data_IF_801685767978
#
_entry.id   IF_801685767978
#
_cell.length_a   1.000
_cell.length_b   1.000
_cell.length_c   1.000
_cell.angle_alpha   90.00
_cell.angle_beta   90.00
_cell.angle_gamma   90.00
#
_symmetry.space_group_name_H-M   'P 1'
#
loop_
_entity.id
_entity.type
_entity.pdbx_description
1 polymer ?
#
# COMPACT_ATOMS: atom_id res chain seq x y z
N UNK A 1 -5.52 21.45 -17.06
CA UNK A 1 -6.49 19.86 -16.94
C UNK A 1 -6.00 19.09 -16.18
N UNK A 2 -4.24 18.93 -16.25
CA UNK A 2 -3.32 18.29 -15.25
C UNK A 2 -3.70 18.44 -13.88
N UNK A 3 -3.73 19.68 -13.57
CA UNK A 3 -3.18 20.49 -12.20
C UNK A 3 -4.66 20.11 -11.41
N UNK A 4 -5.52 19.87 -11.88
CA UNK A 4 -7.17 19.42 -11.03
C UNK A 4 -7.36 17.83 -11.12
N UNK A 5 -6.98 17.33 -12.10
CA UNK A 5 -6.63 15.48 -11.79
C UNK A 5 -6.03 15.69 -10.41
N UNK A 6 -4.70 16.38 -10.58
CA UNK A 6 -3.45 15.78 -9.40
C UNK A 6 -4.25 16.29 -8.06
N UNK A 7 -4.96 17.46 -8.01
CA UNK A 7 -5.69 17.80 -6.70
C UNK A 7 -6.43 17.03 -6.62
N UNK A 8 -7.43 16.52 -7.60
CA UNK A 8 -8.14 15.05 -6.84
C UNK A 8 -7.79 14.38 -6.31
N UNK A 9 -6.66 13.26 -7.08
CA UNK A 9 -5.93 12.35 -6.35
C UNK A 9 -5.16 12.88 -5.61
N UNK A 10 -4.71 13.81 -5.14
CA UNK A 10 -4.42 13.94 -3.92
C UNK A 10 -5.34 13.78 -2.52
N UNK A 11 -6.24 14.81 -3.07
CA UNK A 11 -8.20 14.66 -2.50
C UNK A 11 -8.27 13.16 -2.06
N UNK A 12 -8.02 12.50 -2.94
CA UNK A 12 -8.49 11.15 -2.31
C UNK A 12 -7.74 10.34 -1.46
N UNK A 13 -6.32 10.55 -1.92
CA UNK A 13 -4.81 9.86 -0.97
C UNK A 13 -5.35 10.37 0.31
N UNK A 14 -5.47 11.89 0.02
CA UNK A 14 -5.86 12.39 1.64
C UNK A 14 -6.61 11.91 2.98
N UNK A 15 -7.80 11.92 2.07
CA UNK A 15 -9.11 11.15 2.58
C UNK A 15 -8.58 10.07 3.34
N UNK A 16 -8.43 8.37 2.12
CA UNK A 16 -8.52 7.41 2.17
C UNK A 16 -6.83 6.97 3.13
N UNK A 17 -5.95 7.91 3.32
CA UNK A 17 -4.97 7.42 4.40
C UNK A 17 -5.17 7.88 5.75
N UNK A 18 -6.37 8.88 6.03
CA UNK A 18 -6.76 9.27 7.50
C UNK A 18 -7.32 7.61 7.67
N UNK A 19 -8.23 7.56 6.71
CA UNK A 19 -9.04 6.50 7.15
C UNK A 19 -7.59 5.13 7.49
N UNK A 20 -7.38 4.93 6.52
CA UNK A 20 -5.98 3.99 6.67
C UNK A 20 -5.36 3.66 8.33
N UNK A 21 -4.71 4.83 8.36
CA UNK A 21 -4.39 5.20 9.32
C UNK A 21 -4.78 4.77 10.87
N UNK A 22 -5.94 5.37 11.22
CA UNK A 22 -7.18 5.09 11.45
C UNK A 22 -7.29 3.74 12.17
N UNK A 23 -7.71 3.06 11.17
CA UNK A 23 -7.58 1.49 10.87
C UNK A 23 -6.79 1.13 11.73
N UNK A 24 -5.67 0.78 11.02
CA UNK A 24 -4.21 0.45 11.39
C UNK A 24 -4.27 0.44 13.42
N UNK A 25 -4.15 1.50 13.76
CA UNK A 25 -4.37 2.57 15.28
C UNK A 25 -5.27 1.26 15.69
N UNK A 26 -6.64 1.42 15.28
CA UNK A 26 -7.98 0.63 16.49
C UNK A 26 -7.56 -0.84 16.01
N UNK A 27 -6.95 -1.34 15.16
CA UNK A 27 -6.70 -2.67 15.02
C UNK A 27 -5.42 -3.33 15.89
N UNK A 28 -4.50 -2.80 16.02
CA UNK A 28 -3.44 -2.71 16.91
C UNK A 28 -4.03 -2.54 18.16
N UNK A 29 -4.83 -1.68 18.80
CA UNK A 29 -5.24 -1.99 20.15
C UNK A 29 -6.42 -3.11 19.97
N UNK A 30 -7.49 -2.91 19.59
CA UNK A 30 -7.49 -4.59 19.63
C UNK A 30 -7.32 -5.45 19.91
N UNK A 31 -6.28 -6.01 19.08
CA UNK A 31 -5.26 -7.35 19.94
C UNK A 31 -4.30 -7.31 20.35
N UNK A 32 -4.28 -6.54 21.21
CA UNK A 32 -3.41 -5.63 22.34
C UNK A 32 -4.23 -5.83 23.39
N UNK A 33 -5.75 -4.94 23.91
CA UNK A 33 -6.27 -4.91 24.66
C UNK A 33 -7.11 -6.65 24.91
N UNK A 34 -7.67 -7.28 24.16
CA UNK A 34 -7.64 -8.63 24.59
C UNK A 34 -6.47 -9.41 25.17
N UNK A 35 -5.61 -9.04 25.30
CA UNK A 35 -4.33 -9.49 25.97
C UNK A 35 -4.68 -9.79 28.20
N UNK A 36 -5.43 -8.13 28.07
CA UNK A 36 -5.79 -8.52 29.74
C UNK A 36 -7.03 -8.58 29.83
N UNK A 37 -7.57 -9.34 29.41
CA UNK A 37 -9.09 -9.99 29.62
C UNK A 37 -10.00 -9.06 29.36
N UNK A 38 -10.35 -7.92 28.44
CA UNK A 38 -10.76 -6.91 27.86
C UNK A 38 -11.72 -7.80 26.29
N UNK A 39 -12.32 -7.41 25.59
CA UNK A 39 -12.84 -7.38 24.66
C UNK A 39 -11.69 -7.88 23.36
N UNK A 40 -12.06 -9.11 22.67
CA UNK A 40 -11.29 -9.48 22.07
C UNK A 40 -10.04 -10.47 21.65
N UNK A 41 -9.53 -11.22 20.57
CA UNK A 41 -8.68 -12.33 20.48
C UNK A 41 -7.01 -11.68 21.18
N UNK A 42 -6.23 -12.06 21.97
CA UNK A 42 -5.51 -11.95 22.48
C UNK A 42 -4.25 -12.37 21.48
N UNK A 43 -3.66 -11.60 20.48
CA UNK A 43 -2.32 -11.77 19.36
C UNK A 43 -1.38 -11.55 19.70
N UNK A 44 -0.83 -10.53 20.60
CA UNK A 44 -0.13 -9.46 21.09
C UNK A 44 0.06 -10.37 22.87
N UNK A 45 0.32 -11.55 22.56
CA UNK A 45 0.65 -12.30 23.78
C UNK A 45 2.18 -11.82 24.27
N UNK A 46 2.50 -12.56 25.32
CA UNK A 46 3.74 -12.33 26.32
C UNK A 46 5.06 -11.90 25.72
N UNK A 47 4.97 -12.70 24.59
CA UNK A 47 6.43 -13.15 24.10
C UNK A 47 6.21 -12.61 22.81
N UNK A 48 5.88 -11.88 22.46
CA UNK A 48 6.17 -10.62 21.23
C UNK A 48 5.89 -11.26 19.73
N UNK A 49 5.85 -12.35 19.44
CA UNK A 49 5.61 -13.38 18.29
C UNK A 49 4.88 -12.56 17.19
N UNK A 50 3.49 -11.98 17.61
CA UNK A 50 2.81 -11.74 16.56
C UNK A 50 2.89 -10.12 17.04
N UNK A 51 3.73 -9.55 16.44
CA UNK A 51 3.72 -8.04 15.91
C UNK A 51 2.08 -7.07 16.15
N UNK A 52 2.17 -6.03 17.08
CA UNK A 52 0.45 -4.75 16.83
C UNK A 52 0.36 -4.96 15.28
N UNK A 53 1.60 -4.51 14.79
CA UNK A 53 1.41 -3.80 13.11
C UNK A 53 0.62 -5.42 12.23
N UNK A 54 1.14 -6.59 12.82
CA UNK A 54 0.21 -7.93 11.91
C UNK A 54 -1.21 -7.74 11.35
N UNK A 55 -1.97 -7.54 12.24
CA UNK A 55 -3.51 -7.83 11.71
C UNK A 55 -3.37 -6.42 10.87
N UNK A 56 -3.56 -5.24 10.78
CA UNK A 56 -3.28 -4.25 10.06
C UNK A 56 -2.88 -4.80 8.39
N UNK A 57 -1.18 -5.16 8.62
CA UNK A 57 -0.57 -5.80 7.50
C UNK A 57 -1.65 -6.50 6.60
N UNK A 58 -2.19 -7.67 7.54
CA UNK A 58 -2.81 -8.49 6.51
C UNK A 58 -4.47 -8.24 6.32
N UNK A 59 -5.12 -7.63 6.82
CA UNK A 59 -6.17 -6.55 6.36
C UNK A 59 -5.84 -5.65 5.42
N UNK A 60 -5.10 -4.58 5.53
CA UNK A 60 -4.75 -4.09 4.14
C UNK A 60 -4.22 -4.55 2.62
N UNK A 61 -2.99 -5.26 3.15
CA UNK A 61 -2.98 -6.97 2.18
C UNK A 61 -3.99 -7.50 1.55
N UNK A 62 -4.78 -8.23 2.47
CA UNK A 62 -6.40 -8.63 1.93
C UNK A 62 -7.19 -7.64 0.67
N UNK A 63 -7.40 -6.16 1.53
CA UNK A 63 -8.29 -5.34 0.57
C UNK A 63 -7.71 -4.98 -0.62
N UNK A 64 -6.15 -5.06 -0.71
CA UNK A 64 -5.34 -4.71 -1.59
C UNK A 64 -5.23 -5.64 -2.78
N UNK A 65 -5.64 -7.09 -2.17
CA UNK A 65 -6.13 -8.17 -3.51
C UNK A 65 -7.18 -8.22 -4.02
N UNK A 66 -7.99 -7.68 -2.90
CA UNK A 66 -9.34 -7.82 -3.47
C UNK A 66 -9.62 -7.07 -4.34
N UNK A 67 -9.06 -5.62 -4.49
CA UNK A 67 -8.71 -4.69 -5.38
C UNK A 67 -8.27 -5.08 -6.73
N UNK A 68 -7.91 -5.96 -6.91
CA UNK A 68 -6.80 -6.41 -7.63
C UNK A 68 -7.56 -5.96 -9.44
N UNK A 69 -6.69 -5.63 -9.95
CA UNK A 69 -7.28 -5.07 -11.60
C UNK A 69 -7.43 -6.29 -12.44
N UNK A 70 -8.34 -6.88 -13.26
CA UNK A 70 -8.23 -8.24 -13.91
C UNK A 70 -7.02 -8.33 -14.65
N UNK A 71 -6.38 -7.86 -15.05
CA UNK A 71 -4.96 -7.53 -15.90
C UNK A 71 -3.87 -8.55 -14.79
N UNK A 72 -3.90 -8.17 -13.54
CA UNK A 72 -3.20 -8.49 -12.18
C UNK A 72 -3.75 -10.13 -11.74
N UNK A 73 -5.09 -10.46 -12.35
CA UNK A 73 -5.29 -11.76 -11.86
C UNK A 73 -5.50 -12.77 -13.47
N UNK A 74 -5.07 -12.53 -14.22
CA UNK A 74 -4.89 -13.15 -15.76
C UNK A 74 -6.22 -13.25 -16.18
N UNK A 75 -7.06 -12.46 -16.06
CA UNK A 75 -8.19 -12.49 -17.08
C UNK A 75 -8.42 -11.52 -17.67
N UNK A 76 -8.81 -12.19 -19.45
CA UNK A 76 -9.34 -11.01 -20.41
C UNK A 76 -10.02 -9.98 -20.40
N UNK A 77 -10.94 -10.19 -19.09
CA UNK A 77 -11.48 -8.56 -19.29
C UNK A 77 -11.09 -7.32 -18.78
N UNK A 78 -11.27 -6.45 -19.38
CA UNK A 78 -10.73 -4.78 -18.94
C UNK A 78 -11.14 -4.85 -17.66
N UNK A 79 -11.40 -5.09 -16.72
CA UNK A 79 -12.41 -4.06 -15.73
C UNK A 79 -10.84 -4.00 -14.39
N UNK A 80 -10.62 -2.36 -14.00
CA UNK A 80 -10.22 -1.84 -13.42
C UNK A 80 -9.75 -2.84 -12.07
N UNK A 81 -11.31 -2.72 -11.94
CA UNK A 81 -11.20 -3.63 -10.07
C UNK A 81 -12.17 -4.60 -10.04
N UNK A 82 -11.67 -5.90 -9.93
CA UNK A 82 -12.31 -6.75 -10.52
C UNK A 82 -13.81 -7.35 -9.78
N UNK A 83 -13.74 -6.93 -8.21
CA UNK A 83 -14.51 -7.00 -7.49
C UNK A 83 -16.07 -6.35 -8.10
N UNK A 84 -16.08 -5.49 -8.96
CA UNK A 84 -16.68 -4.26 -9.15
C UNK A 84 -17.76 -5.11 -10.35
N UNK A 85 -18.76 -5.01 -10.66
CA UNK A 85 -19.83 -4.86 -12.21
C UNK A 85 -19.03 -4.21 -13.12
N UNK A 86 -18.81 -4.56 -14.46
CA UNK A 86 -18.04 -3.95 -15.30
C UNK A 86 -19.15 -2.99 -15.74
N UNK A 87 -20.15 -2.62 -15.59
CA UNK A 87 -20.76 -1.01 -15.79
C UNK A 87 -20.96 -0.48 -14.76
N UNK A 88 -20.25 -0.52 -13.08
CA UNK A 88 -20.11 0.20 -12.46
C UNK A 88 -19.34 1.62 -12.80
N UNK A 89 -19.98 2.46 -12.21
CA UNK A 89 -19.57 4.27 -12.20
C UNK A 89 -18.03 4.15 -11.50
N UNK A 90 -17.74 3.25 -10.41
CA UNK A 90 -16.17 3.44 -10.04
C UNK A 90 -15.50 2.66 -10.82
N UNK A 91 -15.53 2.23 -11.49
CA UNK A 91 -14.96 1.19 -12.40
C UNK A 91 -13.89 2.34 -13.32
N UNK A 92 -14.41 3.62 -13.65
CA UNK A 92 -13.51 4.99 -14.50
C UNK A 92 -13.18 5.71 -13.69
N UNK A 93 -13.27 5.68 -12.67
CA UNK A 93 -12.93 6.42 -11.14
C UNK A 93 -11.25 6.10 -10.65
N UNK A 94 -10.36 6.57 -11.90
CA UNK A 94 -8.83 6.43 -11.33
C UNK A 94 -8.25 7.35 -9.78
N UNK A 95 -9.34 8.40 -9.78
CA UNK A 95 -8.65 8.69 -8.38
C UNK A 95 -9.54 7.87 -7.22
N UNK A 96 -10.65 8.12 -7.15
CA UNK A 96 -11.16 6.58 -6.06
C UNK A 96 -10.10 5.33 -6.31
N UNK A 97 -9.80 4.89 -6.84
CA UNK A 97 -8.81 3.63 -7.14
C UNK A 97 -7.74 3.96 -6.60
N UNK A 98 -7.10 5.17 -6.97
CA UNK A 98 -5.78 5.21 -6.09
C UNK A 98 -5.98 5.94 -4.78
N UNK A 99 -6.83 6.36 -4.46
CA UNK A 99 -6.90 6.45 -2.92
C UNK A 99 -7.45 5.41 -2.26
N UNK A 100 -7.79 3.99 -2.91
CA UNK A 100 -8.23 2.83 -2.04
C UNK A 100 -6.91 1.94 -2.00
N UNK A 101 -6.44 1.61 -3.04
CA UNK A 101 -4.90 1.08 -2.87
C UNK A 101 -3.78 1.70 -2.50
N UNK A 102 -3.52 3.35 -2.59
CA UNK A 102 -2.53 3.29 -2.69
C UNK A 102 -2.33 4.42 -1.25
N UNK A 103 -3.67 5.05 -1.14
CA UNK A 103 -4.18 5.53 0.37
C UNK A 103 -4.52 4.77 1.44
N UNK A 104 -5.43 3.92 0.86
CA UNK A 104 -6.42 3.85 2.75
C UNK A 104 -5.33 2.09 2.55
N UNK A 105 -5.57 1.24 1.70
CA UNK A 105 -4.53 -0.22 1.81
C UNK A 105 -2.80 0.02 2.09
N UNK A 106 -2.48 1.18 1.50
CA UNK A 106 -1.08 1.39 1.71
C UNK A 106 -0.54 2.47 2.89
N UNK A 107 -1.12 3.47 3.65
CA UNK A 107 -1.92 3.66 5.22
C UNK A 107 -2.28 2.70 6.34
N UNK A 108 -2.78 1.46 5.81
CA UNK A 108 -3.34 0.65 6.64
C UNK A 108 -2.21 -0.32 7.35
N UNK A 109 -1.52 -0.61 6.08
CA UNK A 109 -0.25 -1.48 6.24
C UNK A 109 1.01 -0.21 6.68
N UNK A 110 1.84 -1.33 7.15
CA UNK A 110 3.34 -0.68 7.67
C UNK A 110 4.45 -1.32 7.54
N UNK A 111 5.60 -1.09 6.55
CA UNK A 111 6.46 -1.54 7.27
C UNK A 111 7.58 -1.44 8.25
N UNK A 112 7.15 0.41 8.43
CA UNK A 112 8.24 0.88 9.24
C UNK A 112 8.02 0.46 10.54
N UNK A 113 7.36 0.16 11.23
CA UNK A 113 6.11 -0.08 12.64
C UNK A 113 6.75 -1.57 12.48
N UNK A 114 6.95 -2.23 11.67
CA UNK A 114 6.69 -3.83 11.77
C UNK A 114 8.52 -4.02 12.23
N UNK A 115 8.94 -3.37 11.06
CA UNK A 115 10.72 -3.41 11.45
C UNK A 115 10.91 -2.83 12.87
N UNK A 116 10.81 -1.94 12.97
CA UNK A 116 10.79 -1.56 14.61
C UNK A 116 10.59 -2.46 15.57
N UNK A 117 9.07 -3.53 15.78
CA UNK A 117 8.96 -3.93 16.47
C UNK A 117 9.66 -5.24 17.04
N UNK A 118 10.34 -5.58 15.34
CA UNK A 118 10.62 -6.83 15.94
C UNK A 118 12.37 -6.46 15.39
N UNK A 119 13.06 -5.33 15.49
CA UNK A 119 14.22 -5.21 15.88
C UNK A 119 14.14 -4.66 17.43
N UNK A 120 13.19 -4.27 18.16
CA UNK A 120 12.64 -4.11 19.66
C UNK A 120 12.98 -5.40 20.26
N UNK A 121 12.35 -6.54 19.69
CA UNK A 121 12.13 -7.52 20.13
C UNK A 121 13.74 -8.11 20.53
N UNK A 122 14.55 -8.05 18.92
CA UNK A 122 15.81 -8.48 18.72
C UNK A 122 16.68 -8.03 19.76
N UNK A 123 17.06 -6.99 19.79
CA UNK A 123 18.07 -5.90 20.57
C UNK A 123 17.54 -5.34 22.19
N UNK A 124 16.55 -4.70 22.19
CA UNK A 124 16.53 -4.54 22.78
C UNK A 124 15.94 -5.32 24.54
N UNK A 125 15.20 -6.40 23.81
CA UNK A 125 14.28 -7.63 24.81
C UNK A 125 15.62 -8.80 24.56
N UNK A 126 16.39 -8.59 23.85
CA UNK A 126 17.05 -9.91 23.56
C UNK A 126 16.40 -11.44 23.42
N UNK A 127 15.26 -11.19 22.66
CA UNK A 127 14.28 -12.28 22.11
C UNK A 127 14.44 -12.70 21.01
N UNK A 128 15.90 -12.71 20.43
CA UNK A 128 16.19 -13.17 19.19
C UNK A 128 15.26 -14.38 18.45
N UNK A 129 14.82 -15.20 19.16
CA UNK A 129 14.25 -16.28 18.51
C UNK A 129 12.64 -15.72 17.91
N UNK A 130 12.36 -15.26 19.06
CA UNK A 130 10.84 -14.52 18.99
C UNK A 130 11.02 -13.30 17.73
N UNK A 131 11.82 -12.75 17.66
CA UNK A 131 12.17 -11.53 16.40
C UNK A 131 12.12 -12.75 15.45
N UNK A 132 12.99 -12.97 14.89
CA UNK A 132 12.79 -13.94 13.93
C UNK A 132 11.38 -15.07 13.34
N UNK A 133 11.07 -15.10 14.41
CA UNK A 133 9.47 -16.02 14.34
C UNK A 133 8.50 -14.91 14.04
N UNK A 134 8.68 -13.74 14.40
CA UNK A 134 7.89 -12.34 14.18
C UNK A 134 8.12 -12.00 12.96
N UNK A 135 9.11 -12.01 12.33
CA UNK A 135 9.84 -11.49 11.07
C UNK A 135 8.89 -12.37 10.10
N UNK A 136 9.10 -13.52 9.92
CA UNK A 136 8.58 -14.66 9.46
C UNK A 136 7.19 -14.64 9.10
N UNK A 137 6.38 -14.36 10.81
CA UNK A 137 5.04 -14.66 10.67
C UNK A 137 4.30 -12.69 9.52
N UNK A 138 5.32 -12.02 9.90
CA UNK A 138 5.36 -10.68 9.40
C UNK A 138 5.45 -10.75 7.74
N UNK A 139 6.19 -11.55 7.30
CA UNK A 139 6.23 -11.36 5.92
C UNK A 139 5.11 -12.54 5.68
N UNK A 140 5.21 -14.11 5.88
CA UNK A 140 4.03 -14.56 4.95
C UNK A 140 2.49 -14.54 5.34
N UNK A 141 2.06 -14.05 6.70
CA UNK A 141 0.67 -13.64 6.63
C UNK A 141 0.17 -12.30 6.00
N UNK A 142 0.75 -11.61 5.55
CA UNK A 142 0.46 -10.56 4.37
C UNK A 142 0.28 -11.02 2.82
N UNK A 143 1.61 -12.04 2.66
CA UNK A 143 1.48 -12.71 1.57
C UNK A 143 0.06 -13.30 1.32
N UNK A 144 -0.38 -14.64 2.20
CA UNK A 144 -0.78 -15.19 1.80
C UNK A 144 -2.88 -14.10 1.79
N UNK A 145 -2.37 -13.30 3.00
CA UNK A 145 -4.09 -12.32 2.77
C UNK A 145 -3.91 -11.99 1.51
N UNK A 146 -2.93 -11.52 0.63
CA UNK A 146 -2.74 -10.39 -0.51
C UNK A 146 -3.46 -11.54 -1.51
N UNK A 147 -2.77 -12.29 -1.86
CA UNK A 147 -3.13 -14.14 -2.39
C UNK A 147 -4.87 -14.51 -2.16
N UNK A 148 -4.80 -14.37 -1.07
CA UNK A 148 -6.66 -14.94 -0.49
C UNK A 148 -7.55 -13.89 -1.12
N UNK A 149 -7.59 -12.15 -0.89
CA UNK A 149 -7.99 -11.19 -1.55
C UNK A 149 -8.26 -11.28 -2.90
N UNK A 150 -6.70 -11.83 -3.83
CA UNK A 150 -7.40 -12.60 -5.23
C UNK A 150 -8.19 -13.43 -5.18
N UNK A 151 -8.24 -14.07 -4.92
CA UNK A 151 -9.44 -15.50 -4.80
C UNK A 151 -10.43 -14.93 -4.31
N UNK A 152 -11.02 -14.01 -3.64
CA UNK A 152 -12.21 -13.06 -3.33
C UNK A 152 -12.63 -12.59 -4.44
N UNK A 153 -11.58 -11.77 -5.05
CA UNK A 153 -11.78 -10.95 -6.46
C UNK A 153 -12.31 -11.99 -7.46
N UNK A 154 -11.45 -13.02 -7.71
CA UNK A 154 -12.37 -13.78 -8.56
C UNK A 154 -13.06 -14.49 -8.56
N UNK A 155 -13.22 -14.68 -7.15
CA UNK A 155 -14.65 -15.47 -6.62
C UNK A 155 -16.49 -14.97 -6.78
N UNK A 156 -15.95 -13.62 -6.36
CA UNK A 156 -16.92 -12.73 -6.79
C UNK A 156 -17.32 -12.40 -8.47
N UNK A 157 -16.30 -12.32 -8.90
CA UNK A 157 -16.44 -12.34 -10.45
C UNK A 157 -16.80 -13.22 -11.54
N UNK A 158 -16.21 -14.67 -10.84
CA UNK A 158 -17.08 -15.77 -11.01
C UNK A 158 -18.74 -16.26 -11.10
N UNK A 159 -18.94 -16.05 -9.54
CA UNK A 159 -20.17 -16.52 -9.20
C UNK A 159 -21.24 -15.20 -8.62
N UNK A 160 -20.97 -14.58 -8.87
CA UNK A 160 -22.43 -13.04 -8.61
C UNK A 160 -21.96 -11.99 -9.54
N UNK A 161 -21.19 -11.88 -10.35
CA UNK A 161 -20.82 -10.97 -11.88
C UNK A 161 -20.80 -11.54 -13.04
N UNK A 162 -20.27 -13.08 -13.21
CA UNK A 162 -20.53 -13.41 -14.81
C UNK A 162 -21.56 -13.55 -15.24
N UNK A 163 -21.94 -13.27 -16.48
CA UNK A 163 -23.79 -13.25 -17.01
C UNK A 163 -23.64 -15.23 -17.29
N UNK A 164 -24.25 -15.88 -16.91
CA UNK A 164 -24.58 -17.45 -17.37
C UNK A 164 -23.95 -17.86 -18.66
N UNK A 165 -22.50 -18.36 -18.25
CA UNK A 165 -22.16 -19.06 -19.53
C UNK A 165 -20.61 -18.84 -19.27
N UNK A 166 -20.10 -17.72 -19.16
CA UNK A 166 -18.73 -17.93 -19.82
C UNK A 166 -17.36 -18.17 -17.92
N UNK A 167 -17.10 -18.85 -18.76
CA UNK A 167 -16.01 -20.15 -18.01
C UNK A 167 -14.93 -19.16 -16.93
N UNK A 168 -14.65 -18.72 -16.14
CA UNK A 168 -13.33 -17.57 -15.98
C UNK A 168 -12.11 -18.90 -16.03
N UNK A 169 -11.99 -20.56 -15.76
CA UNK A 169 -10.98 -20.57 -16.68
C UNK A 169 -11.11 -21.16 -17.77
N UNK A 170 -11.50 -20.81 -19.07
CA UNK A 170 -11.67 -20.77 -20.04
C UNK A 170 -10.68 -19.44 -20.47
N UNK A 171 -11.70 -17.99 -19.73
CA UNK A 171 -10.52 -16.96 -20.09
C UNK A 171 -9.60 -16.72 -19.39
N UNK A 172 -9.03 -17.65 -18.18
CA UNK A 172 -7.70 -17.21 -17.77
C UNK A 172 -6.64 -18.18 -18.92
N UNK A 173 -7.49 -19.24 -19.43
CA UNK A 173 -6.49 -20.14 -20.58
C UNK A 173 -5.92 -19.30 -21.66
N UNK A 174 -6.91 -18.61 -21.90
CA UNK A 174 -6.92 -17.73 -22.93
C UNK A 174 -6.07 -16.53 -23.38
N UNK A 175 -6.39 -15.74 -21.84
CA UNK A 175 -5.04 -14.60 -21.59
C UNK A 175 -3.52 -15.59 -21.60
N UNK A 176 -3.69 -16.98 -20.95
CA UNK A 176 -2.04 -17.39 -20.74
C UNK A 176 -1.76 -17.53 -22.68
N UNK A 177 -2.50 -18.49 -22.90
CA UNK A 177 -1.87 -18.72 -24.36
C UNK A 177 -2.19 -17.19 -25.27
N UNK A 178 -2.54 -16.03 -25.05
CA UNK A 178 -2.37 -14.58 -25.67
C UNK A 178 -0.88 -14.72 -25.32
N UNK A 179 -0.34 -14.46 -23.98
CA UNK A 179 0.90 -13.97 -23.43
C UNK A 179 1.88 -14.60 -23.79
N UNK A 180 1.80 -15.98 -23.85
CA UNK A 180 2.69 -16.84 -24.55
C UNK A 180 3.23 -16.73 -26.09
N UNK A 181 1.98 -16.60 -26.99
CA UNK A 181 1.84 -16.23 -28.15
C UNK A 181 2.03 -14.69 -28.43
N UNK A 182 2.32 -13.39 -27.89
CA UNK A 182 2.85 -12.35 -28.16
C UNK A 182 4.57 -12.46 -27.67
N UNK A 183 5.07 -13.69 -26.83
CA UNK A 183 6.26 -14.00 -26.01
C UNK A 183 6.67 -14.58 -27.35
N UNK A 184 6.51 -15.56 -28.26
CA UNK A 184 6.79 -15.97 -28.84
C UNK A 184 6.85 -15.15 -30.57
N UNK A 185 5.68 -14.88 -30.88
CA UNK A 185 5.80 -13.90 -32.21
C UNK A 185 6.52 -12.59 -32.50
N UNK A 186 7.53 -12.37 -31.59
CA UNK A 186 8.66 -10.93 -31.78
C UNK A 186 8.08 -9.62 -32.36
N UNK A 187 6.55 -10.20 -32.78
CA UNK A 187 5.66 -8.77 -33.57
C UNK A 187 4.73 -7.68 -32.66
N UNK A 188 4.55 -6.43 -32.83
CA UNK A 188 4.09 -5.31 -32.77
C UNK A 188 2.01 -5.56 -33.41
N UNK A 189 1.24 -5.36 -32.14
CA UNK A 189 0.25 -4.96 -32.63
C UNK A 189 0.08 -3.73 -31.66
N UNK A 190 -0.33 -2.87 -32.61
CA UNK A 190 -1.19 -1.26 -32.19
C UNK A 190 -2.26 -1.84 -32.64
N UNK A 191 -3.29 -1.18 -31.17
CA UNK A 191 -4.33 -0.48 -31.20
C UNK A 191 -4.66 0.05 -30.00
N UNK A 192 -3.52 1.28 -29.63
CA UNK A 192 -3.88 2.00 -27.90
C UNK A 192 -5.86 2.89 -28.28
N UNK A 193 -6.68 1.94 -27.63
CA UNK A 193 -7.98 2.59 -27.30
C UNK A 193 -7.57 3.38 -26.08
N UNK A 194 -8.86 4.77 -25.24
CA UNK A 194 -8.54 5.90 -24.77
C UNK A 194 -8.65 5.15 -23.65
N UNK A 195 -8.71 3.89 -23.16
CA UNK A 195 -9.48 3.03 -22.22
C UNK A 195 -7.94 2.53 -21.51
N UNK A 196 -7.24 2.33 -22.35
CA UNK A 196 -5.60 1.50 -21.80
C UNK A 196 -4.77 2.88 -21.57
N UNK A 197 -5.40 3.99 -21.71
CA UNK A 197 -4.43 5.06 -21.18
C UNK A 197 -4.80 5.07 -19.64
N UNK A 198 -5.82 4.67 -19.23
CA UNK A 198 -6.82 4.72 -17.65
C UNK A 198 -6.18 3.61 -16.88
N UNK A 199 -6.04 2.43 -17.76
CA UNK A 199 -5.19 1.16 -17.57
C UNK A 199 -4.45 1.63 -17.26
N UNK A 200 -3.20 1.90 -17.70
CA UNK A 200 -2.16 2.60 -17.59
C UNK A 200 -1.81 3.15 -16.77
N UNK A 201 -2.87 4.36 -16.02
CA UNK A 201 -2.80 4.83 -15.01
C UNK A 201 -3.29 4.56 -13.67
N UNK A 202 -3.81 3.30 -13.79
CA UNK A 202 -4.07 1.99 -12.74
C UNK A 202 -2.95 0.89 -12.82
N UNK A 203 -2.50 0.64 -13.24
CA UNK A 203 -1.05 0.04 -13.89
C UNK A 203 0.05 0.40 -13.71
N UNK A 204 -0.17 1.86 -13.54
CA UNK A 204 -0.04 2.60 -12.28
C UNK A 204 1.25 2.48 -11.55
N UNK A 205 0.52 1.62 -10.14
CA UNK A 205 0.64 1.43 -9.42
C UNK A 205 1.93 -0.09 -8.95
N UNK A 206 1.99 -0.38 -9.79
CA UNK A 206 2.29 -1.82 -10.01
C UNK A 206 3.42 -1.77 -11.30
N UNK A 207 5.22 -2.56 -11.20
CA UNK A 207 6.47 -2.07 -12.09
C UNK A 207 5.30 -3.02 -13.34
N UNK A 208 5.98 -2.08 -14.23
CA UNK A 208 5.76 -2.26 -15.83
C UNK A 208 6.95 -3.29 -15.89
N UNK A 209 6.27 -4.36 -17.00
CA UNK A 209 6.84 -5.50 -17.77
C UNK A 209 7.61 -4.67 -19.18
N UNK A 210 8.74 -4.55 -19.15
CA UNK A 210 9.47 -4.15 -20.42
C UNK A 210 9.05 -4.89 -21.38
N UNK A 211 7.68 -5.00 -22.01
CA UNK A 211 7.77 -4.62 -23.59
C UNK A 211 8.61 -3.66 -24.13
N UNK A 212 9.40 -4.41 -24.89
CA UNK A 212 10.48 -3.47 -25.32
C UNK A 212 10.63 -2.48 -26.28
N UNK A 213 9.61 -1.24 -26.08
CA UNK A 213 9.59 -0.03 -26.98
C UNK A 213 10.49 0.80 -27.66
N UNK A 214 10.98 -0.19 -28.85
CA UNK A 214 11.49 0.62 -29.82
C UNK A 214 10.60 1.07 -30.39
N UNK A 215 10.67 2.33 -30.51
CA UNK A 215 10.33 3.13 -31.64
C UNK A 215 9.99 4.74 -30.92
N UNK A 216 10.45 5.54 -31.01
CA UNK A 216 9.92 6.78 -30.74
C UNK A 216 10.02 7.45 -32.19
N UNK A 217 8.74 7.85 -32.29
CA UNK A 217 8.57 8.76 -33.55
C UNK A 217 6.85 8.55 -34.06
N UNK A 218 6.60 9.57 -34.02
CA UNK A 218 4.90 9.61 -34.31
C UNK A 218 3.42 9.15 -33.86
N UNK A 219 3.28 9.00 -33.21
CA UNK A 219 1.61 8.86 -32.18
C UNK A 219 1.96 10.03 -30.44
N UNK A 220 1.90 11.00 -31.28
CA UNK A 220 0.89 12.24 -30.66
C UNK A 220 -0.62 12.78 -31.96
N UNK A 221 -1.45 12.49 -30.62
CA UNK A 221 -3.00 13.07 -31.41
C UNK A 221 -3.82 11.46 -31.84
N UNK A 222 -4.37 11.02 -31.25
CA UNK A 222 -5.94 11.20 -30.64
C UNK A 222 -6.20 10.00 -29.74
N UNK A 223 -6.47 11.04 -28.40
CA UNK A 223 -7.47 10.79 -27.23
C UNK A 223 -8.16 12.12 -27.81
N UNK A 224 -9.68 12.21 -28.72
CA UNK A 224 -10.75 13.18 -28.17
C UNK A 224 -10.22 13.89 -26.75
N UNK A 225 -10.58 15.34 -26.83
CA UNK A 225 -10.90 15.81 -25.63
C UNK A 225 -11.66 15.66 -24.74
N UNK A 226 -13.25 15.45 -25.51
CA UNK A 226 -14.36 14.47 -25.22
C UNK A 226 -13.95 13.37 -24.06
N UNK A 227 -13.00 12.21 -24.63
CA UNK A 227 -12.87 11.36 -23.89
C UNK A 227 -12.45 11.05 -22.38
N UNK A 228 -11.22 12.24 -22.41
CA UNK A 228 -10.63 12.72 -21.39
C UNK A 228 -10.97 14.04 -20.44
N UNK A 229 -12.15 14.72 -21.07
CA UNK A 229 -13.00 15.08 -20.05
C UNK A 229 -14.07 14.34 -19.39
N UNK A 230 -14.48 13.09 -19.92
CA UNK A 230 -15.62 12.22 -19.63
C UNK A 230 -15.09 11.61 -18.60
N UNK A 231 -13.51 11.08 -18.67
CA UNK A 231 -13.12 10.12 -17.49
C UNK A 231 -12.82 10.97 -16.01
N UNK A 232 -12.68 12.36 -16.96
CA UNK A 232 -12.22 13.38 -15.63
C UNK A 232 -13.50 13.87 -14.57
N UNK A 233 -14.75 13.31 -15.26
CA UNK A 233 -16.02 13.97 -14.86
C UNK A 233 -16.58 12.68 -14.77
N UNK A 234 -16.04 10.97 -14.90
CA UNK A 234 -16.73 10.09 -14.10
C UNK A 234 -16.97 9.84 -12.80
N UNK A 235 -17.79 10.30 -11.93
CA UNK A 235 -17.64 10.73 -10.45
C UNK A 235 -17.48 11.97 -9.98
N UNK A 236 -18.10 12.97 -10.30
CA UNK A 236 -18.32 13.74 -10.01
C UNK A 236 -18.57 14.42 -8.64
N UNK A 237 -19.67 13.28 -8.16
CA UNK A 237 -20.47 13.40 -6.90
C UNK A 237 -19.61 12.60 -6.45
N UNK A 238 -18.92 11.62 -6.40
CA UNK A 238 -17.84 10.51 -5.98
C UNK A 238 -16.70 12.03 -5.55
N UNK A 239 -16.39 12.94 -6.29
CA UNK A 239 -15.70 14.16 -5.86
C UNK A 239 -15.52 15.04 -4.87
N UNK A 240 -16.49 15.12 -5.08
CA UNK A 240 -17.55 16.15 -4.25
C UNK A 240 -17.58 15.73 -2.86
N UNK A 241 -18.13 14.35 -3.03
CA UNK A 241 -18.48 13.75 -1.48
C UNK A 241 -16.27 13.35 -0.93
N UNK A 242 -15.51 12.96 -1.70
CA UNK A 242 -14.17 13.04 -0.92
C UNK A 242 -13.82 14.35 -0.24
N UNK A 243 -14.23 15.16 -1.19
CA UNK A 243 -13.48 16.68 -0.54
C UNK A 243 -14.34 17.10 0.96
N UNK A 244 -15.48 17.09 1.03
CA UNK A 244 -16.26 17.43 1.98
C UNK A 244 -16.30 16.21 2.72
N UNK A 245 -16.01 14.93 2.62
CA UNK A 245 -15.34 14.12 3.64
C UNK A 245 -14.23 14.48 4.77
N UNK A 246 -13.18 14.98 4.03
CA UNK A 246 -11.95 15.19 3.96
C UNK A 246 -11.71 16.59 4.85
N UNK A 247 -12.41 17.59 4.16
CA UNK A 247 -12.77 18.32 5.22
C UNK A 247 -13.73 18.11 6.50
N UNK A 248 -14.66 17.39 6.58
CA UNK A 248 -14.94 17.03 8.33
C UNK A 248 -14.41 16.09 8.63
N UNK A 249 -13.22 15.00 8.33
CA UNK A 249 -12.71 14.01 9.10
C UNK A 249 -11.37 15.38 9.89
N UNK A 250 -10.42 15.98 9.24
CA UNK A 250 -10.06 16.90 9.41
C UNK A 250 -10.44 17.46 10.85
N UNK A 251 -11.32 18.54 10.10
CA UNK A 251 -12.25 18.94 11.18
C UNK A 251 -12.18 18.44 12.44
N UNK A 252 -13.08 16.81 12.33
CA UNK A 252 -12.98 16.02 13.54
C UNK A 252 -11.86 15.69 14.35
N UNK A 253 -10.96 15.22 13.62
CA UNK A 253 -9.87 14.78 13.65
C UNK A 253 -9.17 16.23 14.50
N UNK A 254 -8.71 17.30 14.17
CA UNK A 254 -8.90 18.55 15.24
C UNK A 254 -9.09 18.92 15.91
N UNK A 255 -10.69 18.79 16.58
CA UNK A 255 -11.59 18.49 17.88
C UNK A 255 -11.40 17.42 18.25
N UNK A 256 -10.98 16.47 18.11
CA UNK A 256 -10.69 15.40 18.79
C UNK A 256 -9.01 15.52 19.49
N UNK A 257 -8.42 15.91 18.56
CA UNK A 257 -7.11 16.08 19.12
C UNK A 257 -6.93 17.23 20.43
N UNK A 258 -8.17 18.78 20.44
CA UNK A 258 -8.27 19.62 21.21
C UNK A 258 -8.66 18.93 22.36
N UNK A 259 -9.84 18.55 22.35
CA UNK A 259 -10.60 18.36 23.28
C UNK A 259 -10.11 16.46 23.91
N UNK A 260 -9.22 16.10 23.54
CA UNK A 260 -8.85 14.28 24.47
C UNK A 260 -8.13 14.55 25.31
N UNK A 261 -7.97 14.58 26.26
CA UNK A 261 -7.52 14.68 27.63
C UNK A 261 -7.50 13.30 28.33
N UNK A 262 -7.76 12.55 28.64
CA UNK A 262 -8.01 11.41 29.04
C UNK A 262 -7.11 10.65 28.75
N UNK A 263 -6.90 10.30 27.44
CA UNK A 263 -6.32 8.81 26.77
C UNK A 263 -5.29 9.69 25.73
N UNK A 264 -4.28 9.48 26.32
CA UNK A 264 -2.97 9.74 25.17
C UNK A 264 -2.85 9.56 24.02
N UNK A 265 -3.52 7.65 23.74
CA UNK A 265 -3.21 7.08 22.74
C UNK A 265 -4.03 7.55 21.59
N UNK A 266 -5.42 7.95 22.28
CA UNK A 266 -6.24 8.56 21.38
C UNK A 266 -6.24 9.75 20.91
N UNK A 267 -5.92 10.98 21.80
CA UNK A 267 -5.10 11.72 21.23
C UNK A 267 -4.11 11.99 19.93
N UNK A 268 -2.87 10.55 20.25
CA UNK A 268 -2.59 10.69 19.42
C UNK A 268 -2.65 10.00 18.26
N UNK A 269 -3.97 9.06 18.12
CA UNK A 269 -4.50 8.56 17.26
C UNK A 269 -4.93 9.89 16.08
N UNK A 270 -5.49 10.67 16.69
CA UNK A 270 -5.82 12.05 16.03
C UNK A 270 -4.80 12.92 15.13
N UNK A 271 -3.95 13.12 15.89
CA UNK A 271 -2.94 13.86 15.47
C UNK A 271 -1.82 12.75 14.31
N UNK A 272 -2.22 11.64 14.78
CA UNK A 272 -1.31 10.29 13.29
C UNK A 272 -2.10 10.06 12.15
N UNK A 273 -3.64 10.27 12.04
CA UNK A 273 -4.61 10.09 11.35
C UNK A 273 -3.95 11.62 10.11
N UNK A 274 -3.53 12.82 10.81
CA UNK A 274 -3.48 13.98 9.97
C UNK A 274 -2.28 14.17 9.24
N UNK A 275 -1.31 13.46 10.34
CA UNK A 275 0.12 13.61 9.64
C UNK A 275 0.36 12.01 8.41
N UNK A 276 -0.51 11.56 8.57
CA UNK A 276 -0.71 10.06 7.54
C UNK A 276 -1.14 10.72 6.47
N UNK A 277 -1.44 11.92 6.02
CA UNK A 277 -1.88 12.71 4.67
C UNK A 277 -0.30 12.51 4.20
N UNK A 278 0.49 13.32 4.67
CA UNK A 278 1.97 13.73 4.45
C UNK A 278 2.78 12.37 4.22
N UNK A 279 2.97 11.28 4.67
CA UNK A 279 3.34 10.17 4.71
C UNK A 279 2.53 9.76 3.30
N UNK A 280 1.88 9.50 3.06
CA UNK A 280 1.37 8.97 2.18
C UNK A 280 1.50 9.91 0.89
N UNK A 281 1.34 11.18 0.78
CA UNK A 281 1.89 11.77 -0.19
C UNK A 281 3.29 11.80 -0.98
N UNK A 282 4.07 11.96 0.17
CA UNK A 282 5.62 11.23 -0.21
C UNK A 282 5.67 10.54 -0.77
N UNK A 283 5.15 9.12 -0.51
CA UNK A 283 5.08 8.15 -0.80
C UNK A 283 4.55 7.40 -2.02
N UNK A 284 3.25 8.19 -2.54
CA UNK A 284 2.97 8.38 -3.69
C UNK A 284 3.80 9.22 -4.47
N UNK A 285 4.29 10.25 -4.46
CA UNK A 285 5.31 10.98 -4.99
C UNK A 285 6.27 10.50 -5.38
N UNK A 286 7.42 9.41 -4.52
CA UNK A 286 8.42 8.61 -4.80
C UNK A 286 8.48 7.40 -5.52
N UNK A 287 6.53 7.06 -5.61
CA UNK A 287 6.08 6.28 -6.45
C UNK A 287 5.96 6.87 -8.00
N UNK A 288 5.50 7.94 -7.93
CA UNK A 288 5.40 8.67 -9.35
C UNK A 288 6.75 8.52 -10.10
N UNK A 289 8.06 9.37 -9.33
CA UNK A 289 8.81 9.81 -9.39
C UNK A 289 10.23 8.77 -9.82
N UNK A 290 9.90 7.75 -9.12
CA UNK A 290 11.07 6.79 -9.26
C UNK A 290 10.79 4.89 -9.83
N UNK A 291 9.13 4.79 -9.88
CA UNK A 291 8.73 3.58 -10.66
C UNK A 291 8.63 3.77 -12.16
N UNK A 292 8.30 5.41 -12.81
CA UNK A 292 7.90 5.62 -14.17
C UNK A 292 8.46 6.52 -14.92
N UNK A 293 9.72 6.52 -14.49
CA UNK A 293 10.80 6.94 -15.45
C UNK A 293 11.07 5.88 -16.47
N UNK A 294 10.64 6.37 -17.76
CA UNK A 294 10.76 5.71 -18.97
C UNK A 294 12.50 5.38 -19.28
N UNK A 295 13.36 6.20 -18.53
CA UNK A 295 14.38 5.83 -18.62
C UNK A 295 15.28 5.70 -17.36
N UNK A 296 14.50 4.61 -17.19
CA UNK A 296 15.32 3.94 -15.46
C UNK A 296 16.05 2.69 -15.85
N UNK A 297 17.58 2.58 -15.38
CA UNK A 297 18.16 1.57 -15.39
C UNK A 297 17.79 0.16 -15.09
N UNK A 298 16.62 0.47 -14.19
CA UNK A 298 16.22 -1.17 -13.60
C UNK A 298 14.16 -1.00 -13.76
N UNK A 299 13.91 -1.24 -14.99
CA UNK A 299 12.48 -1.17 -15.24
C UNK A 299 11.52 -1.82 -14.32
N UNK A 300 12.52 -3.40 -14.04
CA UNK A 300 11.86 -4.18 -13.42
C UNK A 300 11.69 -4.03 -11.68
N UNK A 301 12.73 -2.60 -11.05
CA UNK A 301 12.76 -2.85 -9.81
C UNK A 301 12.35 -1.95 -9.32
N UNK A 302 11.04 -2.22 -8.73
CA UNK A 302 10.49 -1.07 -7.88
C UNK A 302 11.21 -0.04 -6.75
N UNK A 303 11.52 0.71 -7.18
CA UNK A 303 12.68 1.64 -6.90
C UNK A 303 11.80 2.73 -5.79
N UNK A 304 10.79 3.10 -5.92
CA UNK A 304 9.61 4.06 -5.09
C UNK A 304 9.23 3.51 -4.43
N UNK A 305 8.77 2.28 -4.05
CA UNK A 305 8.18 1.73 -3.10
C UNK A 305 9.61 0.82 -1.88
N UNK A 306 10.35 0.42 -2.70
CA UNK A 306 11.85 0.41 -1.74
C UNK A 306 12.29 2.23 -1.25
N UNK A 307 12.10 2.82 -1.49
CA UNK A 307 12.55 4.41 -1.28
C UNK A 307 11.85 4.75 -0.34
N UNK A 308 10.74 4.37 -0.83
CA UNK A 308 9.50 4.83 0.43
C UNK A 308 9.80 4.19 1.57
N UNK A 309 9.86 2.82 1.79
CA UNK A 309 10.24 1.66 2.67
C UNK A 309 11.16 2.08 3.48
N UNK A 310 12.54 2.30 3.02
CA UNK A 310 13.93 3.26 3.81
C UNK A 310 13.63 3.90 3.94
N UNK A 311 13.09 5.23 3.55
CA UNK A 311 13.23 6.55 3.93
C UNK A 311 12.37 6.47 5.67
N UNK A 312 11.01 5.55 5.25
CA UNK A 312 10.34 5.85 6.64
C UNK A 312 10.72 5.20 7.49
N UNK A 313 11.08 3.94 7.12
CA UNK A 313 11.99 2.79 8.35
C UNK A 313 13.06 3.80 9.20
N UNK A 314 13.97 4.35 8.41
CA UNK A 314 15.18 5.18 8.57
C UNK A 314 14.77 6.29 9.54
N UNK A 315 13.65 7.06 9.50
CA UNK A 315 12.90 8.08 10.50
C UNK A 315 11.79 7.61 11.80
N UNK A 316 11.79 6.54 11.41
CA UNK A 316 10.81 6.11 12.54
C UNK A 316 11.94 4.98 13.28
N UNK A 317 12.99 4.30 13.07
CA UNK A 317 13.72 4.29 13.89
C UNK A 317 14.94 5.10 14.60
N UNK A 318 14.84 6.61 14.08
CA UNK A 318 15.67 7.62 14.41
C UNK A 318 14.56 8.16 15.70
N UNK A 319 13.36 8.23 15.47
CA UNK A 319 12.36 8.34 16.27
C UNK A 319 12.17 7.30 17.61
N UNK A 320 12.15 6.35 17.33
CA UNK A 320 12.35 5.20 18.67
C UNK A 320 13.51 5.34 19.22
N UNK A 321 14.57 5.33 18.48
CA UNK A 321 16.24 5.38 19.50
C UNK A 321 15.64 6.97 19.86
N UNK A 322 14.91 8.04 19.56
CA UNK A 322 15.61 8.77 20.51
C UNK A 322 13.81 8.86 22.29
N UNK A 323 12.76 8.45 21.39
CA UNK A 323 12.14 8.19 22.63
C UNK A 323 12.83 7.18 23.72
N UNK A 324 13.50 6.40 23.16
CA UNK A 324 14.42 5.24 23.52
C UNK A 324 15.37 6.19 25.32
N UNK A 325 15.77 6.79 24.29
CA UNK A 325 17.13 7.97 25.19
C UNK A 325 16.62 8.91 25.93
N UNK A 326 15.26 9.84 25.40
CA UNK A 326 14.95 11.23 25.58
C UNK A 326 13.78 10.98 25.95
N UNK A 327 12.54 10.28 26.04
CA UNK A 327 11.15 10.07 26.19
C UNK A 327 11.36 10.49 27.41
N UNK A 328 11.59 10.17 28.49
CA UNK A 328 11.14 11.16 30.15
C UNK A 328 11.45 12.42 29.79
N UNK A 329 12.19 13.10 28.99
CA UNK A 329 12.80 14.57 28.92
C UNK A 329 12.01 15.17 28.15
N UNK A 330 11.77 14.57 26.64
CA UNK A 330 10.54 15.09 26.07
C UNK A 330 9.26 15.56 26.54
N UNK A 331 8.56 15.73 27.85
CA UNK A 331 7.62 15.97 27.78
C UNK A 331 6.43 15.11 27.25
N UNK A 332 5.26 16.09 27.49
CA UNK A 332 4.13 15.20 27.30
C UNK A 332 3.56 15.66 25.65
N UNK A 333 3.65 16.78 25.19
CA UNK A 333 3.81 17.09 24.24
C UNK A 333 4.75 16.73 23.06
N UNK A 334 6.10 16.19 23.75
CA UNK A 334 6.78 16.07 22.38
C UNK A 334 7.70 14.46 22.58
N UNK A 335 7.40 13.47 23.45
CA UNK A 335 6.39 11.92 23.66
C UNK A 335 5.11 12.15 22.39
N UNK A 336 4.59 12.86 22.49
CA UNK A 336 2.89 12.66 21.80
C UNK A 336 3.11 12.99 20.63
N UNK A 337 3.64 14.05 20.12
CA UNK A 337 4.33 14.62 18.09
C UNK A 337 5.13 13.23 17.91
N UNK A 338 6.06 12.70 18.65
CA UNK A 338 7.31 12.05 17.66
C UNK A 338 6.54 10.83 17.71
N UNK A 339 5.63 10.22 18.57
CA UNK A 339 4.95 9.16 18.41
C UNK A 339 3.74 8.90 17.82
N UNK A 340 3.12 10.55 17.70
CA UNK A 340 1.85 10.45 16.24
C UNK A 340 3.14 10.52 14.87
N UNK A 341 4.19 10.54 14.65
CA UNK A 341 5.19 11.25 13.32
C UNK A 341 5.09 9.61 13.41
N UNK A 342 5.44 8.85 14.04
CA UNK A 342 5.85 7.46 13.82
C UNK A 342 5.15 6.40 13.55
N UNK A 343 3.39 6.69 14.37
CA UNK A 343 2.26 5.86 13.67
C UNK A 343 1.82 6.64 12.41
N UNK A 344 1.91 8.12 12.19
CA UNK A 344 1.13 8.36 11.14
C UNK A 344 1.88 8.73 9.88
N UNK A 345 2.83 9.72 9.91
CA UNK A 345 4.18 9.92 8.50
C UNK A 345 4.54 8.93 8.24
N UNK A 346 5.37 8.42 9.49
CA UNK A 346 6.16 6.93 8.55
C UNK A 346 5.44 5.74 8.21
N UNK A 347 4.46 5.71 9.31
CA UNK A 347 3.32 4.56 9.13
C UNK A 347 2.84 4.34 7.40
N UNK A 348 2.08 5.74 7.31
CA UNK A 348 1.36 5.96 5.86
C UNK A 348 2.61 5.86 4.78
N UNK A 349 3.86 6.23 5.00
CA UNK A 349 5.20 6.72 4.51
C UNK A 349 5.24 5.09 3.67
N UNK A 350 5.68 4.27 4.69
CA UNK A 350 6.01 2.64 4.42
C UNK A 350 4.37 2.36 4.14
N UNK A 351 4.68 0.65 3.33
CA UNK A 351 3.53 0.08 3.11
C UNK A 351 4.10 -1.80 3.03
N UNK A 352 3.70 -2.14 3.38
CA UNK A 352 3.42 -3.86 2.74
C UNK A 352 2.66 -4.60 1.95
N UNK A 353 1.39 -3.68 1.68
CA UNK A 353 -0.04 -4.12 0.59
C UNK A 353 0.83 -3.80 -0.29
N UNK A 354 1.58 -2.89 -0.73
CA UNK A 354 2.45 -2.80 -2.25
C UNK A 354 3.50 -3.38 -2.48
N UNK A 355 3.72 -3.77 -1.17
CA UNK A 355 4.97 -5.44 -1.51
C UNK A 355 4.56 -6.01 -1.74
N UNK A 356 4.17 -6.75 -1.25
CA UNK A 356 3.74 -8.12 -1.62
C UNK A 356 2.66 -8.39 -3.06
N UNK A 357 2.00 -7.41 -3.22
CA UNK A 357 1.57 -7.29 -4.44
C UNK A 357 2.75 -7.26 -5.83
N UNK A 358 3.10 -6.31 -5.46
CA UNK A 358 4.98 -6.63 -6.17
C UNK A 358 5.57 -7.76 -6.27
N UNK A 359 5.82 -8.44 -4.91
CA UNK A 359 6.65 -10.05 -4.89
C UNK A 359 5.69 -10.58 -5.51
N UNK A 360 4.66 -10.79 -5.80
CA UNK A 360 3.18 -11.93 -5.92
C UNK A 360 3.56 -11.48 -7.67
N UNK A 361 3.22 -10.32 -8.36
CA UNK A 361 3.23 -9.95 -9.14
C UNK A 361 4.82 -10.62 -10.27
N UNK A 362 5.61 -10.56 -9.89
CA UNK A 362 7.05 -10.48 -10.16
C UNK A 362 7.11 -12.15 -10.03
N UNK A 363 6.71 -13.17 -9.35
CA UNK A 363 6.49 -14.12 -9.06
C UNK A 363 6.04 -15.25 -10.02
N UNK A 364 4.90 -14.63 -10.81
CA UNK A 364 4.02 -15.25 -11.98
C UNK A 364 4.98 -14.46 -13.35
N UNK A 365 5.64 -13.32 -13.44
CA UNK A 365 5.99 -12.47 -14.37
C UNK A 365 7.62 -13.43 -14.94
N UNK A 366 8.53 -13.52 -14.01
CA UNK A 366 9.41 -14.22 -13.70
C UNK A 366 10.04 -15.34 -12.83
N UNK A 367 9.43 -16.52 -13.10
CA UNK A 367 9.27 -17.33 -12.34
C UNK A 367 11.11 -18.43 -12.37
N UNK A 368 11.98 -18.01 -13.56
CA UNK A 368 13.20 -18.75 -13.27
C UNK A 368 14.04 -17.35 -13.11
N UNK A 369 13.77 -16.22 -12.23
CA UNK A 369 14.64 -15.54 -12.82
C UNK A 369 14.76 -14.31 -11.30
N UNK A 370 15.96 -14.88 -10.82
CA UNK A 370 16.35 -14.30 -9.34
C UNK A 370 16.12 -12.90 -9.14
N UNK A 371 15.58 -12.05 -9.70
CA UNK A 371 14.78 -10.85 -9.62
C UNK A 371 14.11 -10.61 -8.40
N UNK A 372 13.38 -11.48 -8.29
CA UNK A 372 12.09 -11.63 -6.68
C UNK A 372 12.60 -11.52 -5.49
N UNK A 373 13.77 -12.79 -5.69
CA UNK A 373 14.41 -12.79 -4.39
C UNK A 373 15.67 -11.54 -3.81
N UNK A 374 15.97 -11.57 -4.90
CA UNK A 374 17.21 -9.94 -5.38
C UNK A 374 16.26 -8.44 -4.30
N UNK A 375 14.86 -8.24 -5.00
CA UNK A 375 14.28 -7.13 -4.37
C UNK A 375 13.84 -7.40 -2.82
N UNK A 376 13.66 -8.82 -2.70
CA UNK A 376 13.11 -9.18 -1.34
C UNK A 376 14.41 -9.19 -0.58
N UNK A 377 15.55 -9.41 -1.21
CA UNK A 377 16.63 -9.48 -0.03
C UNK A 377 16.89 -8.13 0.03
N UNK A 378 16.78 -6.93 -0.79
CA UNK A 378 17.28 -5.43 -0.33
C UNK A 378 15.97 -5.21 0.30
N UNK A 379 14.65 -5.31 -0.02
CA UNK A 379 13.86 -4.81 1.11
C UNK A 379 14.13 -5.03 2.48
N UNK A 380 14.07 -6.14 2.84
CA UNK A 380 14.30 -6.86 3.84
C UNK A 380 15.20 -6.60 4.58
N UNK A 381 15.98 -7.14 4.40
CA UNK A 381 17.58 -6.82 4.51
C UNK A 381 18.17 -5.20 4.84
N UNK A 382 17.94 -4.30 3.81
CA UNK A 382 18.04 -3.17 4.05
C UNK A 382 17.38 -2.05 5.12
N UNK A 383 15.99 -2.83 5.30
CA UNK A 383 15.03 -2.67 6.72
C UNK A 383 15.67 -3.08 7.77
N UNK A 384 16.30 -4.21 8.14
CA UNK A 384 16.96 -4.74 8.91
C UNK A 384 18.62 -4.06 9.47
N UNK A 385 18.97 -3.72 8.58
CA UNK A 385 20.70 -3.03 8.84
C UNK A 385 20.64 -1.59 9.08
N UNK A 386 19.35 -1.05 8.74
CA UNK A 386 18.90 0.43 8.57
C UNK A 386 18.77 0.25 10.41
N UNK A 387 17.92 -0.57 10.87
CA UNK A 387 17.19 -0.77 12.16
C UNK A 387 18.39 -0.96 12.72
N UNK A 388 19.44 -1.72 12.67
CA UNK A 388 20.76 -2.13 13.59
C UNK A 388 21.31 -1.35 13.23
N UNK A 389 21.95 -0.04 12.09
CA UNK A 389 22.64 0.79 12.53
C UNK A 389 22.36 2.33 13.27
N UNK A 390 20.81 2.71 12.65
CA UNK A 390 19.94 4.02 13.29
C UNK A 390 19.58 3.46 14.84
N UNK A 391 19.25 2.34 15.06
CA UNK A 391 18.60 2.29 16.72
C UNK A 391 19.49 1.21 17.44
N UNK A 392 20.20 0.31 16.85
CA UNK A 392 21.24 -0.77 17.87
C UNK A 392 21.44 0.09 18.91
N UNK A 393 22.16 1.51 18.46
CA UNK A 393 22.73 1.86 19.54
C UNK A 393 22.08 1.94 20.81
N UNK A 394 21.31 2.56 20.58
CA UNK A 394 20.26 3.20 20.94
C UNK A 394 18.93 2.13 22.37
N UNK A 395 19.12 0.71 21.23
CA UNK A 395 18.56 -0.08 21.80
C UNK A 395 19.34 -1.24 22.89
N UNK A 396 20.54 -1.59 22.43
CA UNK A 396 21.80 -2.18 23.21
C UNK A 396 22.34 -1.14 24.64
N UNK A 397 21.69 -0.02 24.78
CA UNK A 397 22.45 0.67 25.74
C UNK A 397 20.96 1.37 26.86
N UNK A 398 20.31 0.54 26.87
CA UNK A 398 18.62 1.30 26.80
C UNK A 398 18.83 1.04 28.66
#
# INVERSE_FOLDING_TARGET
MTRAHDLLVLAHLALWAQIGVMMRVYLSKIFVLGCSGSWGPCLAGSNGVYTGSLPANMLGSLIMGALAAASVLELESKKPVTILPAGHPWQLNVPLHIGLRTGLCGSLTTFGTWQVEVLTLAIRDNAWVNAVVAFLIGLCCPLISYVVGMHVALAVDRYLLAPEGEGVLEQRESFRVGEVAAELGGAAQELGSPEQESELQLERDLPRSSVRRSTEATVEESASATDKYMALYAGKKTHAATVLLLAAVLAGWSVGLALEEDHLWVRTSFLSSMLGIFGCWLRYVLAQSLNYQGQSRWPWYPMGTLAANMLGTAIDFGLQALLTKRGPSLGYWGGLVVSALQTGLCGALTTVSTLVAEIVKFSSLFPEEAHVYWYSLHTFGGGLLLGIAIYGWAGWTA
#
